data_IF_418669958374
#
_entry.id   IF_418669958374
#
_cell.length_a   1.000
_cell.length_b   1.000
_cell.length_c   1.000
_cell.angle_alpha   90.00
_cell.angle_beta   90.00
_cell.angle_gamma   90.00
#
_symmetry.space_group_name_H-M   'P 1'
#
loop_
_entity.id
_entity.type
_entity.pdbx_description
1 polymer ?
#
# COMPACT_ATOMS: atom_id res chain seq x y z
N UNK A 1 -14.57 -8.51 -15.32
CA UNK A 1 -13.61 -8.04 -14.56
C UNK A 1 -14.08 -8.47 -12.96
N UNK A 2 -12.46 -9.02 -12.90
CA UNK A 2 -12.32 -10.11 -11.73
C UNK A 2 -12.12 -9.15 -10.37
N UNK A 3 -12.25 -9.41 -8.97
CA UNK A 3 -11.96 -8.23 -8.11
C UNK A 3 -10.51 -8.61 -7.17
N UNK A 4 -9.47 -8.11 -6.54
CA UNK A 4 -8.43 -8.23 -5.55
C UNK A 4 -9.15 -7.80 -4.47
N UNK A 5 -8.46 -7.99 -3.57
CA UNK A 5 -8.76 -7.75 -1.73
C UNK A 5 -7.32 -7.18 -1.62
N UNK A 6 -7.42 -6.00 -1.35
CA UNK A 6 -6.47 -5.23 -0.69
C UNK A 6 -6.47 -5.06 1.00
N UNK A 7 -5.53 -5.35 2.24
CA UNK A 7 -5.63 -4.68 3.53
C UNK A 7 -4.17 -4.53 3.87
N UNK A 8 -4.47 -3.10 3.91
CA UNK A 8 -3.32 -1.96 4.39
C UNK A 8 -3.11 -2.54 6.18
N UNK A 9 -1.84 -2.24 6.27
CA UNK A 9 -1.60 -2.75 7.95
C UNK A 9 -0.85 -1.93 8.51
N UNK A 10 -1.32 -0.87 8.96
CA UNK A 10 -0.15 0.25 9.52
C UNK A 10 0.19 0.19 11.11
N UNK A 11 1.62 0.14 11.12
CA UNK A 11 2.37 0.02 12.39
C UNK A 11 2.87 1.03 12.84
N UNK A 12 3.70 1.32 13.71
CA UNK A 12 4.69 2.27 14.20
C UNK A 12 5.66 1.65 13.77
N UNK A 13 7.17 2.80 13.61
CA UNK A 13 8.21 1.97 13.27
C UNK A 13 8.66 0.82 14.23
N UNK A 14 8.63 0.95 15.69
CA UNK A 14 8.86 -0.10 16.42
C UNK A 14 8.30 -1.54 16.46
N UNK A 15 7.31 -1.56 15.61
CA UNK A 15 6.15 -2.64 14.84
C UNK A 15 5.09 -2.80 16.34
N UNK A 16 5.57 -2.21 17.48
CA UNK A 16 5.10 -2.59 18.59
C UNK A 16 3.63 -1.81 18.73
N UNK A 17 3.22 -0.72 18.09
CA UNK A 17 1.77 -0.43 18.30
C UNK A 17 1.01 -0.04 16.63
N UNK A 18 0.05 -0.79 16.76
CA UNK A 18 -0.90 -0.58 15.68
C UNK A 18 -1.24 0.97 15.42
N UNK A 19 -1.64 2.11 14.02
CA UNK A 19 -1.41 3.31 14.12
C UNK A 19 -3.27 3.28 13.36
N UNK A 20 -3.83 3.90 14.49
CA UNK A 20 -5.51 4.09 14.21
C UNK A 20 -5.56 5.63 13.74
N UNK A 21 -6.67 5.69 13.19
CA UNK A 21 -7.00 6.29 12.08
C UNK A 21 -6.23 7.10 11.19
N UNK A 22 -5.24 6.29 10.81
CA UNK A 22 -4.95 6.29 9.77
C UNK A 22 -5.41 6.50 8.29
N UNK A 23 -5.13 7.64 7.42
CA UNK A 23 -5.97 7.54 6.37
C UNK A 23 -5.49 6.89 5.18
N UNK A 24 -5.63 6.08 4.51
CA UNK A 24 -5.28 5.14 3.34
C UNK A 24 -6.00 5.25 2.47
N UNK A 25 -5.23 6.23 0.77
CA UNK A 25 -6.00 6.17 -0.27
C UNK A 25 -5.27 5.47 -1.07
N UNK A 26 -5.98 4.26 -1.72
CA UNK A 26 -5.36 3.59 -2.91
C UNK A 26 -6.11 4.51 -4.39
N UNK A 27 -4.65 4.86 -4.85
CA UNK A 27 -5.00 4.82 -6.56
C UNK A 27 -4.65 3.62 -7.19
N UNK A 28 -5.56 4.14 -8.47
CA UNK A 28 -5.62 2.99 -9.58
C UNK A 28 -4.84 4.21 -11.17
N UNK A 29 -4.23 3.17 -11.57
CA UNK A 29 -4.03 3.33 -12.77
C UNK A 29 -5.05 3.65 -13.89
N UNK A 30 -5.30 4.56 -14.80
CA UNK A 30 -6.45 4.34 -16.10
C UNK A 30 -5.34 4.23 -16.76
N UNK A 31 -6.15 3.97 -17.93
CA UNK A 31 -6.06 3.28 -19.27
C UNK A 31 -4.50 4.74 -19.88
N UNK A 32 -4.43 5.50 -19.73
CA UNK A 32 -4.15 6.80 -20.02
C UNK A 32 -2.93 6.97 -19.23
N UNK A 33 -3.06 6.27 -18.37
CA UNK A 33 -1.82 6.35 -17.16
C UNK A 33 -2.00 7.52 -15.67
N UNK A 34 -2.82 8.03 -16.22
CA UNK A 34 -3.17 8.94 -15.33
C UNK A 34 -3.99 8.32 -14.02
N UNK A 35 -3.20 8.68 -12.65
CA UNK A 35 -3.76 8.36 -11.17
C UNK A 35 -5.66 8.70 -10.84
N UNK A 36 -6.20 8.05 -10.74
CA UNK A 36 -7.37 7.69 -10.07
C UNK A 36 -7.59 7.36 -8.77
N UNK A 37 -8.36 8.13 -7.99
CA UNK A 37 -8.56 7.92 -6.52
C UNK A 37 -9.61 6.70 -6.64
N UNK A 38 -9.05 5.41 -5.73
CA UNK A 38 -10.27 4.26 -6.41
C UNK A 38 -11.10 4.45 -4.90
N UNK A 39 -10.10 3.85 -3.98
CA UNK A 39 -10.80 3.59 -2.51
C UNK A 39 -9.80 4.97 -1.61
N UNK A 40 -10.87 5.52 -0.38
CA UNK A 40 -10.28 5.98 0.84
C UNK A 40 -11.24 4.87 1.94
N UNK A 41 -10.06 4.61 2.96
CA UNK A 41 -10.67 4.25 4.06
C UNK A 41 -9.74 4.50 5.38
N UNK A 42 -9.85 4.02 6.02
CA UNK A 42 -9.29 4.59 7.65
C UNK A 42 -9.06 3.20 8.44
N UNK A 43 -7.47 3.12 9.13
CA UNK A 43 -7.28 2.52 9.44
C UNK A 43 -7.92 2.06 11.48
N UNK A 44 -8.42 0.42 11.78
CA UNK A 44 -9.41 0.63 12.86
C UNK A 44 -8.59 0.51 13.88
N UNK A 45 -8.96 -0.01 15.36
CA UNK A 45 -8.13 0.23 16.97
C UNK A 45 -6.83 -0.92 16.58
N UNK A 46 -6.84 -1.82 15.71
CA UNK A 46 -6.32 -2.79 15.36
C UNK A 46 -5.05 -2.48 13.89
N UNK A 47 -4.92 -1.26 13.52
CA UNK A 47 -3.97 -0.44 13.06
C UNK A 47 -4.45 -1.65 11.22
N UNK A 48 -5.83 -1.90 10.91
CA UNK A 48 -5.51 -2.08 9.73
C UNK A 48 -7.38 -1.96 9.06
N UNK A 49 -7.09 -1.41 7.77
CA UNK A 49 -8.27 -1.26 7.15
C UNK A 49 -8.89 -2.72 6.84
N UNK A 50 -10.48 -2.04 6.48
CA UNK A 50 -11.59 -3.17 5.81
C UNK A 50 -10.67 -3.65 4.67
N UNK A 51 -11.32 -4.72 4.05
CA UNK A 51 -10.82 -5.40 3.09
C UNK A 51 -11.59 -4.33 1.83
N UNK A 52 -10.52 -3.84 0.80
CA UNK A 52 -10.57 -3.02 -0.19
C UNK A 52 -10.76 -4.03 -1.68
N UNK A 53 -12.12 -3.84 -1.99
CA UNK A 53 -12.38 -4.54 -3.17
C UNK A 53 -11.80 -3.95 -4.35
N UNK A 54 -10.68 -4.02 -5.23
CA UNK A 54 -10.36 -3.26 -6.10
C UNK A 54 -10.16 -3.97 -7.82
N UNK A 55 -10.73 -3.35 -8.98
CA UNK A 55 -10.93 -4.34 -9.93
C UNK A 55 -9.06 -4.38 -10.85
N UNK A 56 -8.97 -6.21 -10.75
CA UNK A 56 -7.49 -6.69 -11.17
C UNK A 56 -7.63 -7.34 -12.21
N UNK A 57 -7.10 -7.51 -13.21
CA UNK A 57 -7.41 -8.41 -14.47
C UNK A 57 -7.88 -9.93 -13.73
N UNK A 58 -8.28 -10.59 -14.42
CA UNK A 58 -8.55 -12.29 -14.13
C UNK A 58 -7.33 -13.11 -14.62
N UNK A 59 -6.72 -13.78 -13.68
CA UNK A 59 -5.63 -14.87 -14.36
C UNK A 59 -6.53 -15.56 -15.42
N UNK A 60 -7.40 -15.64 -15.09
CA UNK A 60 -8.67 -16.81 -16.11
C UNK A 60 -8.37 -16.68 -17.85
N UNK A 61 -8.12 -15.13 -18.29
CA UNK A 61 -7.86 -15.07 -19.35
C UNK A 61 -6.59 -14.12 -20.11
N UNK A 62 -5.63 -14.02 -19.00
CA UNK A 62 -4.67 -13.71 -19.34
C UNK A 62 -3.41 -14.16 -20.06
N UNK A 63 -3.94 -13.93 -21.54
CA UNK A 63 -2.55 -14.27 -22.88
C UNK A 63 -1.47 -13.98 -21.96
N UNK A 64 -0.40 -14.50 -21.49
CA UNK A 64 1.10 -14.32 -20.48
C UNK A 64 1.98 -13.41 -21.48
N UNK A 65 1.58 -13.64 -22.84
CA UNK A 65 2.32 -12.52 -23.93
C UNK A 65 1.63 -10.86 -23.92
N UNK A 66 0.74 -10.93 -23.57
CA UNK A 66 -0.48 -9.51 -23.86
C UNK A 66 -0.64 -8.69 -22.32
N UNK A 67 -1.12 -9.45 -21.68
CA UNK A 67 -1.68 -8.80 -20.14
C UNK A 67 -1.01 -9.18 -18.95
N UNK A 68 -0.48 -8.49 -18.40
CA UNK A 68 0.02 -8.88 -16.84
C UNK A 68 -1.19 -9.87 -16.40
N UNK A 69 -0.92 -10.64 -15.16
CA UNK A 69 -1.78 -11.17 -14.31
C UNK A 69 -2.31 -10.70 -12.92
N UNK A 70 -1.77 -9.22 -13.17
CA UNK A 70 -1.62 -8.57 -11.87
C UNK A 70 -2.15 -6.93 -12.11
N UNK A 71 -2.35 -6.15 -11.46
CA UNK A 71 -2.56 -5.16 -11.56
C UNK A 71 -1.78 -4.09 -10.54
N UNK A 72 -1.22 -3.15 -10.97
CA UNK A 72 -0.54 -2.35 -9.63
C UNK A 72 -1.16 -0.67 -9.35
N UNK A 73 -1.05 -0.86 -8.12
CA UNK A 73 -1.44 0.18 -7.55
C UNK A 73 -1.00 1.19 -6.82
N UNK A 74 -1.30 2.26 -6.71
CA UNK A 74 -0.62 3.27 -5.64
C UNK A 74 -1.27 3.41 -4.18
N UNK A 75 -0.55 3.38 -3.14
CA UNK A 75 -1.36 3.36 -1.70
C UNK A 75 -0.82 5.21 -1.27
N UNK A 76 -1.48 5.81 -1.00
CA UNK A 76 -1.28 6.68 -0.07
C UNK A 76 -1.56 6.45 1.56
N UNK A 77 -0.74 6.93 2.65
CA UNK A 77 -0.94 6.51 3.81
C UNK A 77 -0.92 8.01 4.51
N UNK A 78 -1.69 8.71 4.70
CA UNK A 78 -1.76 9.89 5.87
C UNK A 78 -2.08 10.13 7.09
N UNK A 79 -1.76 10.21 8.27
CA UNK A 79 -1.62 10.62 9.30
C UNK A 79 -1.10 11.96 10.39
N UNK A 80 -2.15 12.44 11.03
CA UNK A 80 -1.36 14.12 11.20
C UNK A 80 -0.03 13.68 12.44
N UNK A 81 0.20 12.89 13.24
CA UNK A 81 0.69 12.83 13.70
C UNK A 81 2.18 11.78 13.37
N UNK A 82 2.23 11.38 12.72
CA UNK A 82 3.22 10.15 11.49
C UNK A 82 3.76 10.98 10.30
N UNK A 83 4.79 10.51 9.75
CA UNK A 83 5.18 10.83 8.31
C UNK A 83 3.96 10.18 7.32
N UNK A 84 3.45 11.07 6.22
CA UNK A 84 2.43 10.27 5.12
C UNK A 84 3.69 9.28 4.30
N UNK A 85 3.13 7.96 4.28
CA UNK A 85 3.68 6.84 3.51
C UNK A 85 3.08 7.10 2.01
N UNK A 86 3.57 6.75 1.28
CA UNK A 86 3.36 6.58 -0.25
C UNK A 86 3.48 5.06 -0.74
N UNK A 87 3.23 4.13 -0.96
CA UNK A 87 3.44 2.82 -1.53
C UNK A 87 3.17 2.84 -3.02
N UNK A 88 4.26 2.43 -3.54
CA UNK A 88 4.18 2.54 -5.12
C UNK A 88 4.11 0.65 -5.77
N UNK A 89 3.74 0.41 -7.07
CA UNK A 89 3.37 -0.45 -7.40
C UNK A 89 2.97 -1.74 -6.82
N UNK A 90 2.36 -1.80 -5.94
CA UNK A 90 1.38 -2.92 -5.10
C UNK A 90 0.49 -3.30 -5.94
N UNK A 91 1.35 -4.67 -6.36
CA UNK A 91 0.80 -5.99 -7.02
C UNK A 91 -0.41 -6.58 -5.93
N UNK A 92 -1.89 -6.49 -6.97
CA UNK A 92 -3.04 -7.04 -6.78
C UNK A 92 -3.21 -8.28 -7.25
N UNK A 93 -3.77 -9.83 -7.14
CA UNK A 93 -4.21 -10.74 -7.83
C UNK A 93 -5.55 -10.66 -7.98
N UNK A 94 -6.37 -11.03 -8.43
CA UNK A 94 -7.68 -11.72 -8.70
C UNK A 94 -7.81 -12.56 -7.88
N UNK A 95 -8.99 -12.43 -6.95
CA UNK A 95 -9.20 -13.70 -5.66
C UNK A 95 -8.35 -13.94 -4.97
N UNK A 96 -7.20 -12.87 -4.77
CA UNK A 96 -6.31 -13.19 -3.55
C UNK A 96 -6.56 -11.81 -2.79
N UNK A 97 -6.26 -12.06 -1.17
CA UNK A 97 -6.17 -11.22 -0.20
C UNK A 97 -4.73 -10.79 -0.05
N UNK A 98 -4.33 -9.63 -0.18
CA UNK A 98 -2.48 -9.04 -0.40
C UNK A 98 -3.37 -8.46 1.05
N UNK A 99 -2.04 -8.52 1.94
CA UNK A 99 -1.94 -7.86 2.87
C UNK A 99 -0.69 -7.16 2.91
N UNK A 100 -1.03 -6.22 2.39
CA UNK A 100 0.34 -4.78 2.99
C UNK A 100 0.53 -3.56 4.16
N UNK A 101 1.46 -4.41 4.40
CA UNK A 101 1.99 -3.74 6.06
C UNK A 101 3.06 -2.40 5.43
N UNK A 102 2.37 -1.85 6.25
CA UNK A 102 3.80 -0.55 6.30
C UNK A 102 3.50 0.28 7.55
N UNK A 103 4.88 0.28 7.61
CA UNK A 103 5.35 1.43 8.95
C UNK A 103 5.55 2.89 8.72
N UNK A 104 4.80 3.26 9.68
CA UNK A 104 4.98 4.64 9.80
C UNK A 104 5.83 5.63 10.73
N UNK A 105 6.38 6.37 10.49
CA UNK A 105 7.48 6.59 11.87
C UNK A 105 6.86 8.20 12.46
N UNK A 106 7.09 8.22 13.13
CA UNK A 106 6.32 9.01 14.36
C UNK A 106 6.79 10.48 13.47
N UNK A 107 6.20 11.19 13.92
CA UNK A 107 6.70 13.13 14.25
C UNK A 107 7.44 13.40 15.08
N UNK A 108 9.16 13.54 14.88
CA UNK A 108 9.47 13.82 16.02
C UNK A 108 9.16 14.84 16.77
N UNK A 109 8.71 14.95 18.32
CA UNK A 109 8.02 15.82 19.07
C UNK A 109 8.92 16.98 18.91
N UNK A 110 10.38 17.34 18.72
CA UNK A 110 11.15 18.11 18.94
C UNK A 110 11.39 18.80 17.59
N UNK A 111 10.83 19.88 17.54
CA UNK A 111 11.47 21.38 16.28
C UNK A 111 12.09 21.28 15.05
N UNK A 112 11.27 20.96 14.03
CA UNK A 112 12.02 20.58 12.83
C UNK A 112 10.71 19.97 11.74
N UNK A 113 10.09 20.34 11.49
CA UNK A 113 8.71 19.69 10.86
C UNK A 113 9.27 18.91 9.18
N UNK A 114 9.76 18.43 9.44
CA UNK A 114 10.08 17.37 8.58
C UNK A 114 9.49 16.43 8.38
N UNK A 115 7.81 16.93 7.60
CA UNK A 115 6.80 15.52 6.85
C UNK A 115 6.87 15.38 5.32
N UNK A 116 7.84 14.98 5.00
CA UNK A 116 8.49 14.45 4.07
C UNK A 116 7.68 12.98 3.90
N UNK A 117 7.47 12.95 2.98
CA UNK A 117 6.84 11.59 2.36
C UNK A 117 7.96 10.75 2.23
N UNK A 118 7.39 9.25 2.66
CA UNK A 118 7.93 8.19 2.96
C UNK A 118 7.71 7.69 1.30
N UNK A 119 8.18 7.12 0.57
CA UNK A 119 7.99 6.58 -0.91
C UNK A 119 8.28 5.21 -0.71
N UNK A 120 7.78 4.37 -0.61
CA UNK A 120 7.98 2.76 -0.49
C UNK A 120 7.99 1.62 -2.14
N UNK A 121 8.55 1.48 -2.82
CA UNK A 121 8.32 0.64 -3.65
C UNK A 121 8.05 -0.66 -3.52
N UNK A 122 7.44 -1.38 -3.69
CA UNK A 122 7.13 -2.88 -2.85
C UNK A 122 7.39 -3.82 -3.82
N UNK A 123 7.95 -3.82 -5.40
CA UNK A 123 9.10 -4.65 -5.75
C UNK A 123 10.76 -4.85 -5.07
N UNK A 124 10.67 -3.82 -4.20
CA UNK A 124 12.08 -3.58 -3.20
C UNK A 124 12.32 -4.58 -1.87
N UNK A 125 10.76 -5.15 -1.68
CA UNK A 125 10.20 -6.15 -0.28
C UNK A 125 10.99 -7.28 -0.86
N UNK A 126 11.80 -7.91 -1.35
CA UNK A 126 12.66 -8.62 -0.68
C UNK A 126 13.81 -8.44 0.03
N UNK A 127 14.23 -10.00 0.59
CA UNK A 127 15.40 -9.76 1.79
C UNK A 127 16.32 -9.74 0.98
N UNK A 128 16.59 -8.26 1.59
CA UNK A 128 18.22 -8.00 1.16
C UNK A 128 19.01 -8.30 1.75
N UNK A 129 19.25 -9.81 1.52
CA UNK A 129 20.21 -10.89 2.36
C UNK A 129 21.84 -10.37 1.31
N UNK A 130 22.32 -9.41 1.67
CA UNK A 130 23.71 -9.52 1.36
C UNK A 130 24.46 -10.77 2.31
N UNK A 131 24.50 -11.62 1.69
CA UNK A 131 25.33 -12.95 2.12
C UNK A 131 26.55 -12.23 2.01
N UNK A 132 27.78 -12.06 2.76
CA UNK A 132 29.29 -11.67 2.39
C UNK A 132 29.57 -13.30 1.65
N UNK A 133 30.79 -12.88 0.78
CA UNK A 133 31.93 -13.71 0.37
C UNK A 133 32.94 -13.04 0.56
#
# INVERSE_FOLDING_TARGET
>A
MATGRLIVQTRTAGGASPVIDAVVTVYCTNEDRSLRTCATERTNLNGSTGIISLDAPSLAQSDPNLVPPFATYRVDIDHPNYRPVTVLDVTLFSGITTSLPVLMLPLEAGGGGDRREIVINSTETGPSGSGRE
#
